data_IF_088290436251
#
_entry.id   IF_088290436251
#
_cell.length_a   1.000
_cell.length_b   1.000
_cell.length_c   1.000
_cell.angle_alpha   90.00
_cell.angle_beta   90.00
_cell.angle_gamma   90.00
#
_symmetry.space_group_name_H-M   'P 1'
#
loop_
_entity.id
_entity.type
_entity.pdbx_description
1 polymer ?
#
# COMPACT_ATOMS: atom_id res chain seq x y z
N UNK A 1 -34.69 19.40 -1.51
CA UNK A 1 -33.40 19.43 -2.43
C UNK A 1 -32.21 18.30 -1.17
N UNK A 2 -32.55 18.60 0.34
CA UNK A 2 -31.72 17.67 1.33
C UNK A 2 -32.09 16.02 0.87
N UNK A 3 -33.22 15.43 0.53
CA UNK A 3 -33.14 14.49 0.08
C UNK A 3 -32.24 13.62 -1.36
N UNK A 4 -32.78 14.57 -2.47
CA UNK A 4 -31.88 14.32 -3.38
C UNK A 4 -30.15 14.16 -3.22
N UNK A 5 -29.99 14.85 -2.17
CA UNK A 5 -28.28 14.98 -2.03
C UNK A 5 -28.13 13.68 -0.86
N UNK A 6 -28.63 13.08 -0.20
CA UNK A 6 -28.99 12.76 1.20
C UNK A 6 -28.65 10.40 -0.39
N UNK A 7 -29.57 10.39 -1.41
CA UNK A 7 -29.29 9.93 -1.58
C UNK A 7 -28.18 9.69 -2.53
N UNK A 8 -27.41 10.78 -2.94
CA UNK A 8 -26.07 11.26 -4.00
C UNK A 8 -25.37 10.28 -3.29
N UNK A 9 -25.41 10.74 -1.77
CA UNK A 9 -24.45 10.27 -0.75
C UNK A 9 -24.60 8.80 -0.28
N UNK A 10 -25.30 8.52 -0.20
CA UNK A 10 -25.61 6.95 -0.41
C UNK A 10 -25.30 5.83 -1.38
N UNK A 11 -25.13 6.62 -2.45
CA UNK A 11 -24.99 6.16 -3.61
C UNK A 11 -23.39 6.20 -4.15
N UNK A 12 -22.95 7.26 -3.41
CA UNK A 12 -21.55 7.39 -3.41
C UNK A 12 -20.49 6.33 -2.15
N UNK A 13 -21.42 6.10 -1.01
CA UNK A 13 -20.88 4.92 -0.39
C UNK A 13 -21.09 3.86 -0.23
N UNK A 14 -21.93 3.50 -1.36
CA UNK A 14 -22.27 2.12 -1.67
C UNK A 14 -21.15 2.09 -2.70
N UNK A 15 -21.04 2.58 -4.08
CA UNK A 15 -20.42 2.21 -4.94
C UNK A 15 -18.82 2.12 -4.19
N UNK A 16 -18.28 2.99 -3.33
CA UNK A 16 -16.99 3.05 -2.79
C UNK A 16 -17.35 1.61 -2.15
N UNK A 17 -17.55 1.22 -1.58
CA UNK A 17 -18.24 0.05 -0.86
C UNK A 17 -17.77 -1.45 -1.21
N UNK A 18 -18.79 -0.90 -2.41
CA UNK A 18 -18.39 -2.21 -3.31
C UNK A 18 -16.85 -2.42 -4.65
N UNK A 19 -16.73 -0.96 -4.63
CA UNK A 19 -15.24 -1.66 -5.39
C UNK A 19 -13.99 -1.59 -4.45
N UNK A 20 -14.29 -1.40 -3.03
CA UNK A 20 -13.20 -2.08 -2.30
C UNK A 20 -13.60 -3.81 -1.80
N UNK A 21 -14.63 -4.32 -1.65
CA UNK A 21 -14.66 -5.59 -1.99
C UNK A 21 -14.31 -6.26 -2.97
N UNK A 22 -14.75 -5.83 -4.50
CA UNK A 22 -14.28 -6.12 -5.72
C UNK A 22 -12.44 -6.45 -6.06
N UNK A 23 -11.62 -5.33 -5.21
CA UNK A 23 -10.64 -4.70 -5.19
C UNK A 23 -10.18 -5.73 -4.04
N UNK A 24 -10.56 -6.70 -3.25
CA UNK A 24 -10.14 -7.23 -1.76
C UNK A 24 -9.86 -8.82 -3.03
N UNK A 25 -11.87 -9.20 -3.32
CA UNK A 25 -11.92 -10.42 -3.88
C UNK A 25 -10.95 -10.62 -5.06
N UNK A 26 -10.39 -9.89 -6.24
CA UNK A 26 -10.01 -9.78 -6.87
C UNK A 26 -8.06 -10.40 -6.69
N UNK A 27 -7.50 -9.17 -5.78
CA UNK A 27 -6.30 -9.96 -5.45
C UNK A 27 -6.13 -11.08 -4.18
N UNK A 28 -7.27 -11.25 -4.14
CA UNK A 28 -7.11 -12.48 -2.56
C UNK A 28 -7.52 -13.72 -3.69
N UNK A 29 -8.63 -13.97 -4.49
CA UNK A 29 -9.24 -15.08 -5.20
C UNK A 29 -8.29 -15.21 -6.88
N UNK A 30 -8.59 -14.01 -7.27
CA UNK A 30 -7.96 -13.68 -9.26
C UNK A 30 -6.34 -13.50 -8.92
N UNK A 31 -5.80 -13.33 -8.01
CA UNK A 31 -4.31 -13.04 -8.35
C UNK A 31 -3.88 -14.48 -8.00
N UNK A 32 -3.63 -14.96 -9.71
CA UNK A 32 -2.36 -15.98 -9.69
C UNK A 32 -1.80 -16.63 -8.66
N UNK A 33 -1.28 -17.23 -8.29
CA UNK A 33 -1.27 -18.29 -6.40
C UNK A 33 0.03 -17.76 -6.38
N UNK A 34 0.90 -17.94 -7.76
CA UNK A 34 2.32 -17.44 -7.88
C UNK A 34 2.82 -17.14 -9.17
N UNK A 35 2.76 -15.72 -9.66
CA UNK A 35 3.11 -15.47 -11.09
C UNK A 35 5.10 -15.60 -10.86
N UNK A 36 5.45 -16.59 -10.87
CA UNK A 36 6.82 -17.30 -11.05
C UNK A 36 7.72 -16.18 -12.06
N UNK A 37 8.69 -14.81 -11.48
CA UNK A 37 9.41 -14.77 -12.50
C UNK A 37 10.50 -15.00 -12.53
N UNK A 38 11.12 -15.04 -13.48
CA UNK A 38 12.58 -15.56 -13.50
C UNK A 38 13.17 -14.51 -14.09
N UNK A 39 14.10 -14.09 -12.47
CA UNK A 39 15.12 -12.91 -12.88
C UNK A 39 16.61 -13.45 -13.27
N UNK A 40 17.40 -13.05 -14.23
CA UNK A 40 18.02 -12.86 -14.16
C UNK A 40 19.67 -11.83 -13.85
N UNK A 41 20.24 -12.29 -13.65
CA UNK A 41 21.81 -11.92 -13.64
C UNK A 41 22.80 -11.72 -14.28
N UNK A 42 23.34 -11.20 -14.96
CA UNK A 42 24.55 -11.01 -15.86
C UNK A 42 25.50 -10.05 -15.71
N UNK A 43 26.82 -10.04 -16.23
CA UNK A 43 27.73 -9.48 -16.37
C UNK A 43 27.97 -8.51 -17.79
N UNK A 44 28.08 -7.53 -18.07
CA UNK A 44 28.65 -7.08 -19.14
C UNK A 44 30.13 -7.41 -19.46
N UNK A 45 30.64 -6.52 -21.17
CA UNK A 45 31.73 -6.66 -21.28
C UNK A 45 32.50 -5.85 -20.77
N UNK A 46 32.37 -4.88 -19.62
CA UNK A 46 33.07 -3.62 -18.44
C UNK A 46 33.16 -4.87 -17.16
N UNK A 47 32.41 -5.51 -17.18
CA UNK A 47 32.40 -6.25 -15.65
C UNK A 47 30.99 -5.53 -14.98
N UNK A 48 30.14 -5.21 -15.28
CA UNK A 48 29.61 -4.71 -14.49
C UNK A 48 28.32 -5.45 -14.16
N UNK A 49 27.51 -5.63 -13.26
CA UNK A 49 26.31 -6.94 -12.62
C UNK A 49 24.99 -6.08 -13.47
N UNK A 50 24.34 -6.37 -13.66
CA UNK A 50 22.77 -5.91 -14.17
C UNK A 50 21.91 -6.94 -13.85
N UNK A 51 20.76 -7.17 -13.63
CA UNK A 51 19.17 -7.71 -12.99
C UNK A 51 17.80 -7.10 -13.84
N UNK A 52 17.71 -8.38 -14.48
CA UNK A 52 16.58 -7.72 -15.15
C UNK A 52 15.36 -9.26 -15.28
N UNK A 53 14.37 -9.21 -15.83
CA UNK A 53 13.78 -10.26 -15.56
C UNK A 53 13.00 -10.31 -17.24
N UNK A 54 13.92 -10.07 -17.77
CA UNK A 54 14.04 -10.37 -18.98
C UNK A 54 15.13 -11.58 -19.97
N UNK A 55 15.08 -12.06 -20.78
CA UNK A 55 15.95 -12.35 -21.16
C UNK A 55 17.55 -11.49 -21.47
N UNK A 56 18.66 -11.47 -20.89
CA UNK A 56 19.92 -11.06 -21.24
C UNK A 56 20.39 -11.03 -22.68
N UNK A 57 20.94 -9.97 -22.76
CA UNK A 57 21.61 -9.67 -24.47
C UNK A 57 22.61 -10.40 -24.81
N UNK A 58 22.52 -10.33 -26.14
CA UNK A 58 23.36 -11.47 -27.01
C UNK A 58 25.09 -11.18 -26.73
N UNK A 59 25.91 -11.98 -25.84
CA UNK A 59 26.85 -11.74 -25.31
C UNK A 59 27.06 -11.21 -23.47
N UNK A 60 26.46 -10.87 -23.18
CA UNK A 60 26.12 -11.40 -21.81
C UNK A 60 27.19 -12.75 -20.80
N UNK A 61 27.49 -12.45 -19.86
CA UNK A 61 28.61 -13.21 -19.25
C UNK A 61 27.93 -13.71 -17.65
N UNK A 62 28.65 -14.78 -17.64
CA UNK A 62 28.27 -15.25 -16.20
C UNK A 62 26.46 -15.53 -15.60
N UNK A 63 25.67 -15.48 -16.38
CA UNK A 63 24.16 -15.62 -16.61
C UNK A 63 24.05 -16.45 -15.30
N UNK A 64 23.01 -15.53 -14.35
CA UNK A 64 22.49 -16.56 -13.53
C UNK A 64 21.11 -16.79 -13.33
N UNK A 65 19.75 -17.34 -13.32
CA UNK A 65 18.70 -17.85 -13.10
C UNK A 65 18.24 -17.49 -12.19
N UNK A 66 17.37 -16.71 -11.07
CA UNK A 66 17.31 -17.35 -10.21
C UNK A 66 15.81 -16.60 -10.11
N UNK A 67 14.69 -17.78 -9.60
CA UNK A 67 13.47 -17.91 -9.28
C UNK A 67 13.27 -17.03 -7.83
N UNK A 68 11.92 -15.87 -8.57
CA UNK A 68 11.36 -15.14 -7.72
C UNK A 68 9.60 -15.26 -7.91
N UNK A 69 9.12 -14.23 -7.03
CA UNK A 69 7.78 -13.82 -7.14
C UNK A 69 7.42 -12.13 -7.27
N UNK A 70 6.50 -11.97 -8.38
CA UNK A 70 6.35 -10.79 -8.27
C UNK A 70 5.53 -10.20 -7.12
N UNK A 71 6.10 -8.69 -6.85
CA UNK A 71 5.57 -8.32 -6.04
C UNK A 71 3.68 -7.54 -6.08
N UNK A 72 2.78 -8.39 -5.50
CA UNK A 72 1.26 -8.09 -5.93
C UNK A 72 1.43 -7.22 -4.59
N UNK A 73 0.65 -5.70 -4.72
CA UNK A 73 0.30 -4.89 -4.05
C UNK A 73 -0.93 -5.53 -2.74
N UNK A 74 -1.11 -4.82 -1.91
CA UNK A 74 -2.02 -5.39 -0.97
C UNK A 74 -3.19 -4.79 -1.43
N UNK A 75 -4.31 -5.47 -0.82
CA UNK A 75 -5.57 -4.71 -0.92
C UNK A 75 -5.98 -3.57 -0.59
N UNK A 76 -6.63 -3.07 -0.67
CA UNK A 76 -6.58 -1.30 -0.80
C UNK A 76 -7.59 -1.09 0.93
N UNK A 77 -8.41 -2.48 0.96
CA UNK A 77 -9.11 -2.78 2.71
C UNK A 77 -7.89 -2.24 3.67
N UNK A 78 -6.87 -3.01 3.12
CA UNK A 78 -5.30 -3.08 3.81
C UNK A 78 -4.93 -1.63 4.43
N UNK A 79 -4.60 -0.89 2.79
CA UNK A 79 -4.53 0.55 2.97
C UNK A 79 -5.06 1.38 3.91
N UNK A 80 -6.53 1.39 3.74
CA UNK A 80 -7.17 2.29 4.34
C UNK A 80 -6.94 2.02 5.77
N UNK A 81 -7.11 0.43 5.91
CA UNK A 81 -6.78 0.17 7.75
C UNK A 81 -5.59 1.08 8.14
N UNK A 82 -4.78 0.74 7.83
CA UNK A 82 -3.04 1.43 8.21
C UNK A 82 -3.47 2.62 7.92
N UNK A 83 -4.10 3.72 7.45
CA UNK A 83 -4.13 5.17 6.92
C UNK A 83 -5.23 5.75 8.40
N UNK A 84 -6.17 4.79 8.81
CA UNK A 84 -6.96 5.03 9.52
C UNK A 84 -6.49 5.12 10.76
N UNK A 85 -5.83 3.70 11.06
CA UNK A 85 -4.50 3.68 12.40
C UNK A 85 -3.64 4.68 12.08
N UNK A 86 -3.23 5.46 11.51
CA UNK A 86 -2.22 6.37 11.16
C UNK A 86 -2.93 7.45 11.63
N UNK A 87 -4.16 8.33 11.33
CA UNK A 87 -4.70 9.47 11.77
C UNK A 87 -5.31 9.25 12.90
N UNK A 88 -6.04 8.04 13.58
CA UNK A 88 -6.03 7.92 14.81
C UNK A 88 -5.36 8.14 15.97
N UNK A 89 -4.19 7.28 15.55
CA UNK A 89 -3.11 7.70 16.93
C UNK A 89 -2.44 9.42 16.37
N UNK A 90 -2.61 10.11 15.40
CA UNK A 90 -1.97 11.46 15.03
C UNK A 90 -2.97 12.00 15.96
N UNK A 91 -4.69 11.92 16.15
CA UNK A 91 -5.73 12.50 17.06
C UNK A 91 -5.35 12.20 18.25
N UNK A 92 -4.83 10.66 18.61
CA UNK A 92 -4.95 10.61 19.90
C UNK A 92 -3.59 11.23 20.67
N UNK A 93 -2.74 11.62 19.87
CA UNK A 93 -1.29 11.88 20.22
C UNK A 93 -1.46 13.72 20.67
N UNK A 94 -2.02 14.59 19.37
CA UNK A 94 -2.92 15.96 19.05
C UNK A 94 -3.59 16.16 20.68
N UNK A 95 -4.45 15.38 20.66
CA UNK A 95 -5.59 15.71 21.74
C UNK A 95 -4.72 15.61 23.03
N UNK A 96 -3.89 14.35 23.16
CA UNK A 96 -3.23 14.34 24.44
C UNK A 96 -2.22 15.52 24.85
N UNK A 97 -1.48 16.24 23.63
CA UNK A 97 -0.91 16.97 23.96
C UNK A 97 -1.97 18.89 24.35
N UNK A 98 -2.64 19.05 23.95
CA UNK A 98 -3.96 19.66 24.42
C UNK A 98 -4.13 19.65 25.28
N UNK A 99 -4.86 18.58 26.14
CA UNK A 99 -4.76 18.26 27.27
C UNK A 99 -4.22 18.23 28.46
N UNK A 100 -2.78 18.06 27.95
CA UNK A 100 -1.45 17.96 28.97
C UNK A 100 -1.28 19.55 28.91
N UNK A 101 -1.26 20.12 28.09
CA UNK A 101 -0.50 21.85 28.08
C UNK A 101 -1.34 22.47 28.69
N UNK A 102 -2.58 22.74 28.80
CA UNK A 102 -3.82 22.96 29.36
C UNK A 102 -3.67 22.61 30.95
N UNK A 103 -3.40 21.67 31.56
CA UNK A 103 -3.16 20.98 32.48
C UNK A 103 -1.77 21.77 33.19
N UNK A 104 -0.77 21.81 32.65
CA UNK A 104 0.45 22.73 32.69
C UNK A 104 0.25 24.08 33.11
N UNK A 105 -0.86 24.71 32.07
CA UNK A 105 -1.21 26.34 32.44
C UNK A 105 -2.27 26.68 33.56
N UNK A 106 -2.95 25.74 34.08
CA UNK A 106 -3.65 25.61 35.40
C UNK A 106 -2.83 25.38 36.55
N UNK A 107 -1.62 24.21 36.29
CA UNK A 107 -0.74 24.79 37.34
C UNK A 107 -0.01 25.62 37.85
N UNK A 108 0.50 26.36 36.54
CA UNK A 108 1.53 27.63 36.68
C UNK A 108 0.33 28.87 36.83
N UNK A 109 -0.57 28.64 37.04
CA UNK A 109 -1.47 29.66 37.69
C UNK A 109 -2.12 29.74 38.68
N UNK A 110 -1.38 28.68 40.07
CA UNK A 110 -1.88 28.64 41.12
C UNK A 110 -0.49 28.86 42.00
#
# INVERSE_FOLDING_TARGET
MAKKIFIVILILLGSAAAYVCYDWYKKTYDADPESSITYYSWYDRQGVQHFTDTIPPEGAKRVKKLKGYKYIAPPFVVSIKATTLRFYHRLKSTASKIFTSKTKKKIKKR
#
